data_IF_405775963381
#
_entry.id   IF_405775963381
#
_cell.length_a   1.000
_cell.length_b   1.000
_cell.length_c   1.000
_cell.angle_alpha   90.00
_cell.angle_beta   90.00
_cell.angle_gamma   90.00
#
_symmetry.space_group_name_H-M   'P 1'
#
loop_
_entity.id
_entity.type
_entity.pdbx_description
1 polymer ?
#
# COMPACT_ATOMS: atom_id res chain seq x y z
N UNK A 1 -5.79 -0.53 -22.48
CA UNK A 1 -6.34 0.10 -20.75
C UNK A 1 -4.71 0.24 -20.05
N UNK A 2 -4.09 1.40 -20.55
CA UNK A 2 -2.68 1.23 -20.13
C UNK A 2 -1.83 1.44 -18.83
N UNK A 3 -2.87 2.26 -18.08
CA UNK A 3 -2.73 2.05 -16.05
C UNK A 3 -2.55 0.51 -16.09
N UNK A 4 -3.43 -0.35 -16.15
CA UNK A 4 -3.29 -1.58 -15.80
C UNK A 4 -2.00 -2.56 -15.93
N UNK A 5 -1.92 -1.69 -17.80
CA UNK A 5 -0.21 -2.39 -18.21
C UNK A 5 0.51 -2.01 -17.37
N UNK A 6 0.70 -0.94 -16.97
CA UNK A 6 1.82 -0.48 -16.37
C UNK A 6 1.83 -0.83 -15.18
N UNK A 7 0.53 -0.89 -14.40
CA UNK A 7 0.45 -1.86 -12.98
C UNK A 7 1.27 -3.16 -13.07
N UNK A 8 0.90 -3.76 -13.80
CA UNK A 8 1.12 -5.00 -13.81
C UNK A 8 3.29 -5.28 -14.28
N UNK A 9 3.60 -4.18 -14.68
CA UNK A 9 4.72 -4.22 -15.29
C UNK A 9 5.67 -3.93 -14.03
N UNK A 10 4.90 -2.66 -13.08
CA UNK A 10 6.00 -2.84 -11.71
C UNK A 10 5.32 -3.69 -10.91
N UNK A 11 4.24 -4.70 -10.78
CA UNK A 11 4.36 -5.80 -10.08
C UNK A 11 5.31 -6.78 -10.94
N UNK A 12 5.40 -6.98 -11.69
CA UNK A 12 6.71 -8.31 -12.53
C UNK A 12 7.96 -7.67 -11.77
N UNK A 13 8.38 -5.96 -11.89
CA UNK A 13 9.63 -5.48 -11.23
C UNK A 13 9.66 -5.97 -10.01
N UNK A 14 8.72 -5.99 -8.81
CA UNK A 14 9.02 -6.23 -7.85
C UNK A 14 9.01 -7.78 -7.42
N UNK A 15 8.36 -8.66 -8.35
CA UNK A 15 8.47 -9.98 -8.06
C UNK A 15 10.27 -10.39 -8.47
N UNK A 16 10.41 -10.03 -9.31
CA UNK A 16 11.87 -9.80 -9.37
C UNK A 16 12.90 -9.29 -8.60
N UNK A 17 12.59 -7.75 -7.79
CA UNK A 17 13.55 -8.27 -6.40
C UNK A 17 13.55 -9.05 -5.66
N UNK A 18 12.28 -10.11 -5.30
CA UNK A 18 12.25 -11.14 -4.61
C UNK A 18 12.70 -12.57 -5.57
N UNK A 19 13.77 -12.43 -6.13
CA UNK A 19 14.21 -13.32 -7.14
C UNK A 19 13.01 -14.27 -7.52
N UNK A 20 12.04 -13.58 -7.71
CA UNK A 20 10.74 -14.84 -8.16
C UNK A 20 10.86 -14.89 -9.46
N UNK A 21 11.76 -15.78 -10.29
CA UNK A 21 11.89 -15.46 -11.82
C UNK A 21 11.12 -16.27 -12.63
N UNK A 22 9.82 -17.24 -11.86
CA UNK A 22 9.01 -18.20 -12.91
C UNK A 22 8.33 -17.34 -13.14
N UNK A 23 7.39 -17.73 -14.26
CA UNK A 23 6.24 -16.92 -15.43
C UNK A 23 5.32 -16.89 -14.77
N UNK A 24 4.29 -15.75 -14.45
CA UNK A 24 3.19 -16.17 -13.16
C UNK A 24 2.27 -15.05 -13.62
N UNK A 25 1.04 -15.77 -14.05
CA UNK A 25 -0.21 -14.61 -14.33
C UNK A 25 -0.34 -13.93 -13.09
N UNK A 26 -0.62 -12.63 -13.55
CA UNK A 26 -0.79 -11.88 -12.32
C UNK A 26 -2.29 -11.13 -12.95
N UNK A 27 -3.31 -11.83 -11.37
CA UNK A 27 -4.54 -11.51 -11.98
C UNK A 27 -5.30 -10.54 -10.55
N UNK A 28 -5.75 -9.30 -11.41
CA UNK A 28 -6.04 -8.12 -10.48
C UNK A 28 -7.50 -8.49 -9.68
N UNK A 29 -7.58 -9.01 -8.84
CA UNK A 29 -9.11 -9.56 -8.61
C UNK A 29 -9.82 -8.53 -7.98
N UNK A 30 -9.23 -7.68 -7.32
CA UNK A 30 -10.32 -6.51 -6.93
C UNK A 30 -9.18 -5.22 -7.49
N UNK A 31 -10.36 -3.64 -7.52
CA UNK A 31 -9.40 -3.04 -7.70
C UNK A 31 -10.54 -1.86 -6.87
N UNK A 32 -10.47 -0.54 -6.44
CA UNK A 32 -10.83 0.14 -6.11
C UNK A 32 -10.35 1.80 -6.16
N UNK A 33 -10.89 2.71 -5.83
CA UNK A 33 -10.57 4.32 -6.04
C UNK A 33 -11.09 4.60 -4.18
N UNK A 34 -9.84 5.11 -3.75
CA UNK A 34 -10.02 5.86 -3.01
C UNK A 34 -10.14 7.63 -3.09
N UNK A 35 -11.01 8.81 -2.38
CA UNK A 35 -10.84 9.68 -2.82
C UNK A 35 -10.95 10.52 -1.36
N UNK A 36 -9.75 11.17 -0.94
CA UNK A 36 -9.52 11.85 -0.02
C UNK A 36 -9.48 13.33 0.11
N UNK A 37 -10.51 13.72 1.06
CA UNK A 37 -10.19 15.42 1.10
C UNK A 37 -10.10 15.64 2.53
N UNK A 38 -10.27 14.78 3.41
CA UNK A 38 -9.64 15.70 4.70
C UNK A 38 -8.99 13.99 5.81
N UNK A 39 -9.55 12.76 5.53
CA UNK A 39 -8.84 11.93 6.30
C UNK A 39 -7.96 11.08 6.23
N UNK A 40 -7.26 10.21 6.92
CA UNK A 40 -6.52 8.42 6.66
C UNK A 40 -6.99 7.79 6.29
N UNK A 41 -6.36 6.69 5.97
CA UNK A 41 -7.03 5.64 6.30
C UNK A 41 -6.75 4.48 7.49
N UNK A 42 -7.29 3.95 7.99
CA UNK A 42 -6.71 3.39 9.50
C UNK A 42 -6.00 2.12 8.81
N UNK A 43 -5.87 1.63 9.55
CA UNK A 43 -4.37 0.50 9.65
C UNK A 43 -5.22 -1.13 9.73
N UNK A 44 -5.07 -1.15 8.08
CA UNK A 44 -5.91 -2.56 8.21
C UNK A 44 -4.73 -3.47 6.96
N UNK A 45 -4.85 -4.35 6.31
CA UNK A 45 -4.35 -5.43 5.55
C UNK A 45 -5.23 -5.97 4.37
N UNK A 46 -4.59 -6.67 3.42
CA UNK A 46 -5.37 -7.46 2.53
C UNK A 46 -5.10 -8.88 2.22
N UNK A 47 -5.34 -9.91 3.68
CA UNK A 47 -4.21 -10.97 3.67
C UNK A 47 -4.85 -12.13 3.15
N UNK A 48 -6.00 -12.32 2.09
CA UNK A 48 -6.34 -12.89 1.54
C UNK A 48 -5.69 -12.71 0.01
N UNK A 49 -4.50 -11.88 -0.42
CA UNK A 49 -4.46 -11.61 -1.34
C UNK A 49 -2.57 -11.97 -1.00
N UNK A 50 -1.77 -11.95 -2.39
CA UNK A 50 -0.76 -12.28 -2.67
C UNK A 50 0.19 -11.19 -2.27
N UNK A 51 -0.62 -10.49 -3.13
CA UNK A 51 0.02 -8.79 -3.38
C UNK A 51 -0.65 -7.61 -3.49
N UNK A 52 -0.55 -6.40 -2.95
CA UNK A 52 -1.16 -5.21 -3.16
C UNK A 52 -0.71 -4.23 -3.69
N UNK A 53 -1.65 -2.95 -4.49
CA UNK A 53 -0.79 -2.03 -4.88
C UNK A 53 -1.80 -1.31 -4.34
N UNK A 54 -0.87 0.09 -4.67
CA UNK A 54 -1.51 1.10 -4.36
C UNK A 54 -0.58 2.38 -4.91
N UNK A 55 -1.38 3.01 -6.34
CA UNK A 55 -1.41 4.05 -7.14
C UNK A 55 -1.92 5.88 -6.84
N UNK A 56 -1.23 6.38 -7.39
CA UNK A 56 -1.83 7.34 -6.75
C UNK A 56 -1.56 8.82 -8.37
N UNK A 57 -2.43 8.98 -9.28
CA UNK A 57 -2.89 9.48 -10.01
C UNK A 57 -2.96 10.95 -10.03
N UNK A 58 -3.00 11.72 -8.70
CA UNK A 58 -3.03 12.96 -8.45
C UNK A 58 -2.99 12.70 -7.09
N UNK A 59 -2.88 14.40 -6.30
CA UNK A 59 -2.67 14.92 -5.01
C UNK A 59 -2.35 16.26 -4.89
N UNK A 60 -3.67 16.84 -4.80
CA UNK A 60 -3.73 18.19 -4.39
C UNK A 60 -2.66 18.77 -3.27
N UNK A 61 -2.00 19.66 -3.48
CA UNK A 61 -0.86 20.44 -2.47
C UNK A 61 -0.56 19.87 -1.64
N UNK A 62 -2.28 20.40 -0.53
CA UNK A 62 -2.60 20.59 0.86
C UNK A 62 -2.40 18.89 1.26
N UNK A 63 -2.39 18.11 0.58
CA UNK A 63 -2.33 16.28 1.06
C UNK A 63 -0.55 15.69 0.90
N UNK A 64 -0.08 16.66 0.55
CA UNK A 64 1.42 15.83 0.18
C UNK A 64 2.26 15.26 0.90
N UNK A 65 1.94 16.50 2.24
CA UNK A 65 2.61 15.91 3.57
C UNK A 65 2.06 13.98 4.34
N UNK A 66 1.34 14.30 3.62
CA UNK A 66 0.12 12.61 3.87
C UNK A 66 0.99 11.70 3.43
N UNK A 67 1.58 10.75 4.28
CA UNK A 67 2.88 9.55 4.09
C UNK A 67 1.66 8.58 4.45
N UNK A 68 2.30 7.47 3.00
CA UNK A 68 2.03 5.88 3.74
C UNK A 68 2.63 4.89 4.31
N UNK A 69 2.30 4.98 5.28
CA UNK A 69 2.69 4.00 6.26
C UNK A 69 2.33 2.50 6.15
N UNK A 70 3.62 1.97 6.38
CA UNK A 70 4.05 0.47 6.78
C UNK A 70 4.20 0.05 8.20
N UNK A 71 3.48 -1.13 8.58
CA UNK A 71 3.93 -1.44 9.97
C UNK A 71 4.47 -2.62 9.97
N UNK A 72 5.67 -2.61 10.46
CA UNK A 72 6.26 -4.40 11.22
C UNK A 72 5.22 -5.07 12.41
N UNK A 73 5.00 -5.98 11.52
CA UNK A 73 4.18 -7.00 12.44
C UNK A 73 5.20 -8.00 12.76
N UNK A 74 6.33 -8.31 12.30
CA UNK A 74 7.17 -8.94 13.25
C UNK A 74 7.43 -8.30 14.54
N UNK A 75 6.64 -9.19 15.71
CA UNK A 75 6.82 -8.99 16.90
C UNK A 75 7.64 -8.27 17.46
N UNK A 76 7.44 -7.22 17.55
CA UNK A 76 8.78 -6.52 17.71
C UNK A 76 9.15 -7.18 18.86
N UNK A 77 10.90 -7.24 19.31
CA UNK A 77 11.18 -7.51 20.62
C UNK A 77 10.74 -6.98 21.91
N UNK A 78 9.91 -5.98 21.70
CA UNK A 78 9.41 -5.01 22.80
C UNK A 78 7.59 -5.93 23.11
N UNK A 79 7.52 -6.90 22.57
CA UNK A 79 6.36 -7.56 23.18
C UNK A 79 7.22 -8.73 24.23
N UNK A 80 7.09 -8.89 25.62
CA UNK A 80 6.68 -8.59 26.33
C UNK A 80 6.66 -7.46 27.00
N UNK A 81 8.11 -6.26 26.42
CA UNK A 81 8.89 -5.60 27.12
C UNK A 81 8.50 -4.21 26.75
N UNK A 82 7.60 -3.81 26.62
CA UNK A 82 7.30 -2.76 25.95
C UNK A 82 8.04 -1.09 26.54
N UNK A 83 8.47 -0.99 25.62
CA UNK A 83 9.18 0.24 25.72
C UNK A 83 11.11 0.29 26.17
N UNK A 84 11.17 -1.16 26.70
CA UNK A 84 12.37 -1.49 27.21
C UNK A 84 13.51 -1.48 26.43
N UNK A 85 12.91 -1.83 24.89
CA UNK A 85 14.26 -1.86 23.88
C UNK A 85 14.28 -0.31 23.25
N UNK A 86 13.51 0.07 23.25
CA UNK A 86 13.34 1.88 22.77
C UNK A 86 14.62 2.75 23.74
N UNK A 87 14.74 2.08 24.73
CA UNK A 87 15.54 3.13 25.76
C UNK A 87 17.28 2.51 25.54
N UNK A 88 17.39 1.81 24.47
CA UNK A 88 18.52 0.58 23.99
C UNK A 88 18.92 1.06 22.45
N UNK A 89 17.63 1.49 22.42
CA UNK A 89 17.97 1.86 20.45
C UNK A 89 18.84 3.17 20.16
N UNK A 90 20.19 2.91 19.89
CA UNK A 90 20.78 4.43 19.42
C UNK A 90 20.40 5.26 18.33
N UNK A 91 19.86 4.31 17.36
CA UNK A 91 19.11 4.75 16.24
C UNK A 91 18.26 3.67 15.66
N UNK A 92 17.03 4.29 14.38
CA UNK A 92 16.13 3.35 13.95
C UNK A 92 16.34 3.29 12.77
N UNK A 93 16.15 1.88 12.14
CA UNK A 93 16.68 1.23 10.61
C UNK A 93 15.31 0.24 10.49
N UNK A 94 15.29 -0.72 9.34
CA UNK A 94 14.63 -1.47 9.18
C UNK A 94 14.45 -2.41 9.79
N UNK A 95 15.13 -2.96 10.98
CA UNK A 95 15.03 -4.12 11.45
C UNK A 95 14.24 -4.05 13.08
N UNK A 96 14.37 -2.64 13.34
CA UNK A 96 13.81 -2.16 14.47
C UNK A 96 13.12 -1.13 14.87
N UNK A 97 12.68 -0.51 13.79
CA UNK A 97 11.41 0.19 13.53
C UNK A 97 9.94 -0.51 13.51
N UNK A 98 9.06 -0.21 14.19
CA UNK A 98 7.63 -0.47 14.09
C UNK A 98 7.15 -0.01 13.19
N UNK A 99 7.37 0.83 12.57
CA UNK A 99 6.80 1.68 11.30
C UNK A 99 7.67 2.11 10.25
N UNK A 100 7.07 2.46 9.21
CA UNK A 100 7.90 3.16 7.88
C UNK A 100 6.89 3.82 7.25
N UNK A 101 7.34 5.40 6.85
CA UNK A 101 6.74 6.23 6.31
C UNK A 101 7.42 6.43 4.90
N UNK A 102 6.40 6.85 3.96
CA UNK A 102 7.29 6.88 2.40
C UNK A 102 6.21 8.03 2.32
N UNK A 103 6.93 9.32 1.66
CA UNK A 103 6.34 10.67 0.77
C UNK A 103 5.64 9.93 -0.03
N UNK A 104 3.86 10.53 -0.68
CA UNK A 104 3.76 10.10 -1.59
C UNK A 104 3.60 11.26 -2.64
N UNK A 105 4.00 11.15 -3.48
CA UNK A 105 4.11 11.93 -5.20
C UNK A 105 3.15 11.51 -6.04
N UNK A 106 1.97 12.35 -6.61
CA UNK A 106 1.65 12.01 -8.39
C UNK A 106 2.38 11.24 -8.95
N UNK A 107 1.66 9.98 -9.39
CA UNK A 107 2.65 8.89 -10.59
C UNK A 107 2.99 8.23 -9.69
N UNK A 108 3.42 8.13 -8.07
CA UNK A 108 4.01 7.20 -7.79
C UNK A 108 3.31 5.54 -7.33
N UNK A 109 3.79 4.11 -7.42
CA UNK A 109 3.02 3.60 -7.21
C UNK A 109 3.72 2.71 -5.91
N UNK A 110 2.88 2.46 -4.88
CA UNK A 110 3.43 0.82 -4.19
C UNK A 110 3.35 -0.29 -4.60
N UNK A 111 3.84 -1.24 -4.39
CA UNK A 111 3.39 -2.94 -4.34
C UNK A 111 4.05 -3.61 -3.23
N UNK A 112 3.21 -3.81 -2.59
CA UNK A 112 3.58 -4.74 -0.88
C UNK A 112 3.18 -5.99 -0.93
N UNK A 113 3.13 -6.82 0.16
CA UNK A 113 2.79 -8.02 0.37
C UNK A 113 1.51 -7.41 0.69
N UNK A 114 0.23 -8.80 0.39
CA UNK A 114 -1.29 -8.38 0.46
C UNK A 114 -1.02 -8.29 2.44
N UNK A 115 -0.72 -9.04 3.20
CA UNK A 115 -1.00 -9.25 4.56
C UNK A 115 0.19 -7.88 5.21
N UNK A 116 0.42 -6.83 4.27
CA UNK A 116 1.45 -5.95 5.31
C UNK A 116 0.67 -5.08 5.53
N UNK A 117 0.24 -4.53 6.94
CA UNK A 117 -0.07 -3.63 7.71
C UNK A 117 0.14 -2.08 7.25
N UNK A 118 -0.82 -1.90 6.54
CA UNK A 118 -0.70 -0.57 6.11
C UNK A 118 -1.54 0.82 6.34
N UNK A 119 -1.94 2.04 6.28
CA UNK A 119 -2.71 3.28 6.38
C UNK A 119 -2.01 4.41 5.78
N UNK A 120 -2.47 5.36 6.12
CA UNK A 120 -2.62 6.74 5.69
C UNK A 120 -2.81 7.74 6.78
N UNK A 121 -1.71 8.49 7.29
CA UNK A 121 -1.91 9.28 8.41
C UNK A 121 -2.47 9.31 9.60
N UNK A 122 -2.44 9.97 10.51
CA UNK A 122 -3.74 9.38 11.52
C UNK A 122 -5.57 10.19 10.88
N UNK A 123 -5.56 9.44 11.58
CA UNK A 123 -7.13 8.91 11.51
C UNK A 123 -8.07 10.29 12.51
N UNK A 124 -7.93 11.49 11.71
CA UNK A 124 -8.79 12.10 12.28
C UNK A 124 -10.28 12.38 11.34
N UNK A 125 -11.47 11.75 12.04
CA UNK A 125 -12.55 11.73 11.65
C UNK A 125 -13.10 10.92 10.28
N UNK A 126 -13.72 10.14 9.61
CA UNK A 126 -14.12 10.09 8.80
C UNK A 126 -15.02 11.10 8.25
N UNK A 127 -14.84 11.77 6.81
CA UNK A 127 -15.51 12.08 6.35
C UNK A 127 -15.88 11.40 5.19
N UNK A 128 -17.58 10.94 4.61
CA UNK A 128 -18.56 10.29 3.93
C UNK A 128 -18.56 10.69 2.66
N UNK A 129 -18.41 10.14 1.94
CA UNK A 129 -18.30 10.37 0.31
C UNK A 129 -19.47 11.05 0.07
N UNK A 130 -20.64 12.09 0.60
CA UNK A 130 -21.23 12.65 0.28
C UNK A 130 -20.56 14.39 0.17
N UNK A 131 -19.58 14.00 0.33
CA UNK A 131 -19.03 15.51 0.03
C UNK A 131 -18.38 15.81 -1.46
N UNK A 132 -18.44 14.78 -2.19
CA UNK A 132 -17.81 14.85 -3.79
C UNK A 132 -19.47 15.20 -4.90
N UNK A 133 -19.59 16.47 -5.18
CA UNK A 133 -20.73 16.67 -5.90
C UNK A 133 -20.38 17.91 -7.15
N UNK A 134 -18.83 17.83 -7.75
CA UNK A 134 -18.47 18.20 -8.90
C UNK A 134 -16.93 17.82 -9.28
N UNK A 135 -16.69 17.98 -10.22
CA UNK A 135 -15.12 17.70 -10.79
C UNK A 135 -14.36 18.42 -9.95
N UNK A 136 -14.58 19.79 -9.26
CA UNK A 136 -13.75 20.91 -8.61
C UNK A 136 -13.24 20.35 -6.92
N UNK A 137 -14.19 19.27 -6.73
CA UNK A 137 -13.77 18.11 -5.44
C UNK A 137 -12.51 17.31 -5.45
N UNK A 138 -12.53 16.56 -7.23
CA UNK A 138 -11.36 16.00 -7.31
C UNK A 138 -10.38 16.57 -7.30
N UNK A 139 -10.40 17.64 -8.09
CA UNK A 139 -8.99 18.29 -8.64
C UNK A 139 -8.23 18.69 -6.96
N UNK A 140 -9.08 18.97 -5.90
CA UNK A 140 -8.68 19.28 -4.68
C UNK A 140 -8.78 18.31 -3.69
N UNK A 141 -8.48 16.94 -4.39
CA UNK A 141 -8.74 15.71 -3.03
C UNK A 141 -7.11 15.21 -3.75
N UNK A 142 -6.96 14.03 -2.72
CA UNK A 142 -6.10 13.26 -2.47
C UNK A 142 -6.55 11.96 -3.42
N UNK A 143 -6.08 11.07 -4.37
CA UNK A 143 -6.87 10.67 -5.21
C UNK A 143 -5.74 8.99 -5.51
N UNK A 144 -6.43 7.88 -5.39
CA UNK A 144 -5.44 6.82 -5.17
C UNK A 144 -6.77 5.91 -5.72
N UNK A 145 -5.55 4.50 -6.29
CA UNK A 145 -6.08 3.82 -7.03
C UNK A 145 -5.83 2.77 -6.57
N UNK A 146 -6.37 2.06 -5.68
CA UNK A 146 -5.83 0.75 -4.90
C UNK A 146 -6.34 -0.78 -5.35
N UNK A 147 -5.91 -1.52 -5.37
CA UNK A 147 -6.09 -3.00 -6.19
C UNK A 147 -5.29 -4.18 -5.04
N UNK A 148 -5.96 -5.53 -5.75
CA UNK A 148 -5.46 -6.59 -4.91
C UNK A 148 -4.92 -7.72 -5.73
N UNK A 149 -4.02 -8.68 -5.94
CA UNK A 149 -3.44 -9.74 -6.42
C UNK A 149 -3.58 -10.95 -6.46
N UNK A 150 -3.86 -11.87 -6.98
CA UNK A 150 -3.61 -12.82 -7.00
C UNK A 150 -2.57 -13.56 -7.94
N UNK A 151 -1.43 -14.18 -7.66
CA UNK A 151 -0.20 -15.04 -8.47
C UNK A 151 -0.92 -16.45 -8.60
N UNK A 152 -0.88 -16.91 -9.84
CA UNK A 152 -0.87 -18.23 -10.25
C UNK A 152 0.31 -18.44 -11.21
N UNK A 153 0.61 -20.22 -11.48
CA UNK A 153 1.19 -20.81 -12.21
C UNK A 153 1.01 -20.61 -13.53
N UNK A 154 1.69 -19.98 -14.20
CA UNK A 154 1.44 -20.69 -16.09
C UNK A 154 1.18 -22.08 -16.38
N UNK A 155 1.77 -22.82 -15.59
CA UNK A 155 2.56 -24.20 -16.26
C UNK A 155 1.09 -25.01 -15.17
N UNK A 156 -0.35 -25.24 -15.68
CA UNK A 156 -0.84 -26.27 -14.74
C UNK A 156 -1.17 -27.14 -15.48
N UNK A 157 0.05 -27.44 -17.01
CA UNK A 157 -0.48 -28.22 -17.65
C UNK A 157 0.17 -30.14 -16.93
N UNK A 158 0.78 -30.21 -16.20
CA UNK A 158 1.45 -31.63 -15.71
C UNK A 158 0.97 -31.71 -14.12
N UNK A 159 -0.17 -31.83 -13.67
CA UNK A 159 -0.90 -32.77 -12.67
C UNK A 159 -2.17 -33.69 -13.76
N UNK A 160 -1.22 -34.69 -14.14
CA UNK A 160 -2.29 -35.67 -14.55
C UNK A 160 -1.58 -37.25 -14.25
#
# INVERSE_FOLDING_TARGET
MKVYSDIASVIRDYLKCLNITKDLNINITKSWFNIKTVTGNPIHNHAENHISFTYYPHIHEKYKDKQLVFFNEAKSLNEPYDGFFDSLVDGWNNFNCKSYSFPVAEGNIFVFPGNMNHGVGEAENQTTLESFKNKDDLINSRFCVGGDVILTRKDTKDYN
#
